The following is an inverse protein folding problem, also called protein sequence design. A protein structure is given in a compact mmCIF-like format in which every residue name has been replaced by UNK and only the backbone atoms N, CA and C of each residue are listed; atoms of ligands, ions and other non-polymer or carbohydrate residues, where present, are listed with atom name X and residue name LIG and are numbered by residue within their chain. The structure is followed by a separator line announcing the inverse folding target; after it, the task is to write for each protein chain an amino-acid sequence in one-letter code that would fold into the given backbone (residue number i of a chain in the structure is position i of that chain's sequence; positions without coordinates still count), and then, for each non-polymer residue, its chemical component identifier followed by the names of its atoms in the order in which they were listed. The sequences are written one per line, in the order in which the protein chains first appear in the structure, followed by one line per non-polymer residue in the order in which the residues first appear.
data_IF_575804702779
#
_entry.id   IF_575804702779
#
_cell.length_a   1.000
_cell.length_b   1.000
_cell.length_c   1.000
_cell.angle_alpha   90.00
_cell.angle_beta   90.00
_cell.angle_gamma   90.00
#
_symmetry.space_group_name_H-M   'P 1'
#
loop_
_entity.id
_entity.type
_entity.pdbx_description
1 polymer ?
#
# COMPACT_ATOMS: atom_id res chain seq x y z
N UNK A 1 8.60 11.12 2.68
CA UNK A 1 8.92 9.81 3.32
C UNK A 1 9.72 8.66 3.03
N UNK A 2 10.56 8.63 3.77
CA UNK A 2 11.64 7.76 3.56
C UNK A 2 11.12 6.41 4.40
N UNK A 3 12.08 5.38 3.62
CA UNK A 3 11.72 3.48 3.83
C UNK A 3 11.87 3.76 5.67
N UNK A 4 12.85 4.02 6.20
CA UNK A 4 12.77 4.36 7.80
C UNK A 4 11.44 5.01 8.55
N UNK A 5 11.44 5.98 8.10
CA UNK A 5 9.87 6.46 8.56
C UNK A 5 8.82 5.87 8.37
N UNK A 6 8.60 5.66 7.47
CA UNK A 6 7.34 4.37 7.26
C UNK A 6 7.43 2.98 8.01
N UNK A 7 8.53 2.42 8.03
CA UNK A 7 8.55 1.41 8.99
C UNK A 7 8.73 1.70 10.75
N UNK A 8 8.98 2.53 10.86
CA UNK A 8 8.54 3.05 12.11
C UNK A 8 7.66 3.08 12.15
N UNK A 9 6.50 4.03 11.40
CA UNK A 9 5.35 4.83 11.46
C UNK A 9 4.10 3.23 11.53
N UNK A 10 4.61 2.31 11.08
CA UNK A 10 3.72 1.68 10.53
C UNK A 10 3.99 0.36 11.99
N UNK A 11 4.96 0.58 12.24
CA UNK A 11 5.15 -0.25 13.93
C UNK A 11 4.24 0.13 14.72
N UNK A 12 4.09 1.38 14.68
CA UNK A 12 3.46 2.26 15.42
C UNK A 12 1.73 1.65 15.26
N UNK A 13 1.76 1.67 14.03
CA UNK A 13 -0.11 1.57 13.77
C UNK A 13 -0.32 0.02 13.52
N UNK A 14 1.06 -1.01 14.38
CA UNK A 14 0.46 -2.24 14.73
C UNK A 14 -0.58 -2.32 15.62
N UNK A 15 -1.77 -3.32 15.56
CA UNK A 15 -2.93 -3.10 16.40
C UNK A 15 -2.43 -4.14 17.80
N UNK A 16 -2.82 -4.09 18.77
CA UNK A 16 -2.92 -4.28 20.29
C UNK A 16 -2.83 -6.39 19.95
N UNK A 17 -2.01 -7.02 20.14
CA UNK A 17 -2.05 -8.74 20.33
C UNK A 17 -2.89 -9.06 20.72
N UNK A 18 -3.46 -8.81 21.82
CA UNK A 18 -4.44 -9.21 22.94
C UNK A 18 -5.95 -9.02 22.70
N UNK A 19 -5.82 -7.89 22.01
CA UNK A 19 -7.26 -6.80 21.15
C UNK A 19 -7.76 -7.75 19.87
N UNK A 20 -6.36 -8.41 19.26
CA UNK A 20 -6.53 -9.23 17.69
C UNK A 20 -6.96 -10.52 18.21
N UNK A 21 -6.16 -11.21 18.93
CA UNK A 21 -6.63 -12.56 19.16
C UNK A 21 -8.02 -12.49 19.46
N UNK A 22 -8.43 -11.10 20.42
CA UNK A 22 -10.15 -11.38 20.96
C UNK A 22 -10.98 -11.00 19.78
N UNK A 23 -10.36 -10.82 18.50
CA UNK A 23 -11.48 -10.13 17.52
C UNK A 23 -11.01 -11.16 16.62
N UNK A 24 -9.75 -12.00 16.10
CA UNK A 24 -10.12 -12.54 14.91
C UNK A 24 -9.63 -14.19 15.13
N UNK A 25 -8.88 -14.24 16.72
CA UNK A 25 -8.37 -15.82 16.91
C UNK A 25 -7.19 -15.84 16.83
N UNK A 26 -6.54 -16.67 17.89
CA UNK A 26 -4.92 -17.25 18.21
C UNK A 26 -4.11 -17.21 17.64
N UNK A 27 -4.85 -17.92 16.21
CA UNK A 27 -3.93 -18.38 15.12
C UNK A 27 -3.92 -17.48 14.22
N UNK A 28 -4.47 -16.55 13.91
CA UNK A 28 -4.55 -15.47 13.03
C UNK A 28 -3.92 -14.32 13.20
N UNK A 29 -4.10 -13.99 14.62
CA UNK A 29 -3.42 -12.45 14.84
C UNK A 29 -1.94 -12.75 14.84
N UNK A 30 -0.94 -13.84 14.90
CA UNK A 30 0.71 -13.56 15.20
C UNK A 30 0.42 -13.34 13.41
N UNK A 31 -0.36 -13.67 12.48
CA UNK A 31 0.12 -13.31 11.13
C UNK A 31 -0.12 -12.20 11.03
N UNK A 32 -1.28 -11.54 11.43
CA UNK A 32 -1.39 -9.90 10.94
C UNK A 32 -0.34 -9.21 11.71
N UNK A 33 0.36 -9.38 12.86
CA UNK A 33 0.77 -8.63 13.37
C UNK A 33 2.27 -8.56 12.54
N UNK A 34 2.94 -9.89 11.96
CA UNK A 34 3.85 -9.72 11.14
C UNK A 34 3.99 -8.87 10.10
N UNK A 35 2.44 -8.45 9.61
CA UNK A 35 2.22 -7.79 8.35
C UNK A 35 2.28 -6.28 8.67
N UNK A 36 2.74 -5.70 9.72
CA UNK A 36 2.89 -4.57 10.36
C UNK A 36 4.13 -4.48 10.84
N UNK A 37 4.83 -5.36 10.38
CA UNK A 37 6.50 -5.58 10.75
C UNK A 37 7.53 -5.71 10.23
N UNK A 38 8.51 -5.02 10.04
CA UNK A 38 9.80 -4.64 8.90
C UNK A 38 10.83 -4.28 9.99
N UNK A 39 11.89 -5.89 9.77
CA UNK A 39 12.89 -5.72 10.30
C UNK A 39 14.09 -5.36 9.39
N UNK A 40 15.03 -4.63 9.86
CA UNK A 40 16.67 -4.02 9.50
C UNK A 40 16.92 -5.31 8.65
N UNK A 41 17.55 -5.25 7.34
CA UNK A 41 18.14 -6.42 7.10
C UNK A 41 19.87 -7.09 7.22
N UNK A 42 20.38 -5.73 7.88
CA UNK A 42 21.66 -5.74 8.65
C UNK A 42 22.35 -4.39 9.03
N UNK A 43 22.81 -3.95 9.67
CA UNK A 43 23.94 -3.05 9.84
C UNK A 43 23.97 -1.64 9.23
N UNK A 44 24.37 -2.48 7.80
CA UNK A 44 24.44 -1.08 6.53
C UNK A 44 23.27 -0.70 5.74
N UNK A 45 22.87 0.56 6.25
CA UNK A 45 21.53 1.07 5.52
C UNK A 45 22.68 1.47 3.77
N UNK A 46 21.75 1.36 2.92
CA UNK A 46 22.00 1.91 1.46
C UNK A 46 20.54 3.01 1.19
N UNK A 47 20.91 4.28 1.43
CA UNK A 47 20.13 5.39 0.68
C UNK A 47 20.24 5.00 -0.58
N UNK A 48 18.40 5.12 -1.19
CA UNK A 48 17.92 5.66 -2.58
C UNK A 48 16.83 6.48 -2.11
N UNK A 49 17.22 6.94 -3.60
CA UNK A 49 15.91 8.40 -3.98
C UNK A 49 14.80 7.93 -3.92
N UNK A 50 14.40 6.64 -4.20
CA UNK A 50 12.95 6.32 -3.85
C UNK A 50 12.65 5.31 -2.68
N UNK A 51 11.51 5.54 -1.78
CA UNK A 51 11.49 5.19 -0.64
C UNK A 51 11.37 3.66 -0.74
N UNK A 52 10.57 3.28 -1.61
CA UNK A 52 10.00 1.80 -2.01
C UNK A 52 11.34 0.95 -2.21
N UNK A 53 12.06 1.51 -3.35
CA UNK A 53 13.33 0.15 -3.33
C UNK A 53 14.22 0.75 -2.02
N UNK A 54 14.21 1.53 -1.38
CA UNK A 54 15.04 2.21 -0.15
C UNK A 54 14.52 0.87 0.87
N UNK A 55 12.89 0.65 1.05
CA UNK A 55 12.63 -0.41 1.51
C UNK A 55 13.14 -1.90 1.11
N UNK A 56 12.74 -2.17 0.02
CA UNK A 56 13.30 -3.43 -0.70
C UNK A 56 14.65 -4.12 -0.17
N UNK A 57 15.54 -2.79 -0.79
CA UNK A 57 16.69 -2.74 0.29
C UNK A 57 16.99 -3.68 1.16
N UNK A 58 16.70 -2.64 2.55
CA UNK A 58 17.14 -2.20 3.60
C UNK A 58 16.42 -3.36 4.68
N UNK A 59 14.91 -4.25 4.10
CA UNK A 59 14.20 -3.98 5.20
C UNK A 59 13.78 -5.88 4.84
N UNK A 60 13.41 -6.82 5.90
CA UNK A 60 13.22 -7.65 6.03
C UNK A 60 11.55 -7.64 5.52
N UNK A 61 10.86 -7.01 4.76
CA UNK A 61 8.82 -7.00 5.01
C UNK A 61 8.44 -8.35 5.00
N UNK A 62 7.43 -8.56 5.57
CA UNK A 62 5.96 -9.33 5.01
C UNK A 62 4.46 -8.51 5.12
N UNK A 63 4.86 -7.35 4.54
CA UNK A 63 3.54 -6.20 4.54
C UNK A 63 2.65 -6.77 3.56
N UNK A 64 1.59 -7.19 4.53
CA UNK A 64 0.52 -7.23 3.33
C UNK A 64 -0.90 -6.74 4.30
N UNK A 65 -1.31 -5.35 3.84
CA UNK A 65 -2.89 -5.01 5.04
C UNK A 65 -3.62 -4.63 3.76
N UNK A 66 -4.73 -5.19 4.43
CA UNK A 66 -5.75 -5.30 3.67
C UNK A 66 -5.57 -6.09 2.39
N UNK A 67 -6.39 -4.97 1.10
CA UNK A 67 -5.83 -5.55 0.02
C UNK A 67 -4.43 -5.46 -0.59
N UNK A 68 -3.13 -4.80 0.17
CA UNK A 68 -2.55 -4.56 -0.51
C UNK A 68 -1.42 -5.71 0.19
N UNK A 69 -0.35 -6.07 -1.03
CA UNK A 69 0.53 -6.92 -0.51
C UNK A 69 1.61 -6.73 -1.19
N UNK A 70 2.85 -6.64 -0.33
CA UNK A 70 4.34 -6.12 -1.10
C UNK A 70 5.35 -7.48 -1.41
N UNK A 71 5.80 -7.49 -2.32
CA UNK A 71 6.02 -8.64 -3.23
C UNK A 71 7.27 -8.68 -2.59
N UNK A 72 7.68 -10.16 -2.29
CA UNK A 72 9.25 -10.29 -1.79
C UNK A 72 10.29 -9.58 -2.78
N UNK A 73 10.23 -9.39 -3.61
CA UNK A 73 11.24 -9.17 -4.84
C UNK A 73 10.49 -7.83 -5.46
N UNK A 74 11.40 -6.94 -5.51
CA UNK A 74 11.00 -6.18 -7.06
C UNK A 74 11.48 -6.84 -8.12
N UNK A 75 10.42 -6.34 -9.35
CA UNK A 75 11.09 -6.42 -10.91
C UNK A 75 10.54 -5.67 -11.98
N UNK A 76 11.00 -5.58 -12.70
CA UNK A 76 10.50 -4.17 -13.88
C UNK A 76 10.62 -5.26 -14.92
N UNK A 77 9.41 -4.40 -15.67
CA UNK A 77 8.74 -5.18 -17.24
C UNK A 77 8.61 -3.82 -17.74
N UNK A 78 8.62 -3.95 -19.02
CA UNK A 78 8.69 -2.74 -20.02
C UNK A 78 8.46 -1.39 -19.62
N UNK A 79 9.39 -0.67 -18.29
CA UNK A 79 9.28 0.34 -17.83
C UNK A 79 8.81 0.84 -16.50
N UNK A 80 7.86 -0.43 -16.17
CA UNK A 80 7.12 -0.33 -15.01
C UNK A 80 7.75 -1.22 -13.79
N UNK A 81 7.92 -0.82 -12.50
CA UNK A 81 8.23 -1.53 -11.65
C UNK A 81 7.25 -1.94 -10.74
N UNK A 82 7.42 -3.47 -10.31
CA UNK A 82 6.43 -4.12 -9.63
C UNK A 82 6.90 -4.28 -8.11
N UNK A 83 6.17 -4.23 -7.44
CA UNK A 83 6.14 -4.17 -6.27
C UNK A 83 5.59 -4.51 -4.76
N UNK A 84 3.92 -4.56 -5.47
CA UNK A 84 2.96 -4.74 -4.48
C UNK A 84 1.76 -5.71 -5.42
N UNK A 85 1.30 -6.06 -4.91
CA UNK A 85 -0.13 -7.05 -5.38
C UNK A 85 -1.57 -6.19 -4.50
N UNK A 86 -2.50 -5.40 -5.25
CA UNK A 86 -3.97 -5.08 -4.91
C UNK A 86 -4.90 -6.38 -5.29
N UNK A 87 -5.29 -7.52 -4.37
CA UNK A 87 -5.65 -8.24 -4.84
C UNK A 87 -5.05 -9.40 -5.46
N UNK A 88 -5.59 -9.23 -6.75
CA UNK A 88 -4.93 -10.69 -8.04
C UNK A 88 -3.94 -9.21 -9.03
N UNK A 89 -4.06 -7.95 -9.25
CA UNK A 89 -3.67 -7.10 -10.30
C UNK A 89 -2.68 -6.61 -9.11
N UNK A 90 -1.26 -6.04 -10.70
CA UNK A 90 -0.24 -5.64 -10.21
C UNK A 90 -0.24 -4.08 -9.51
N UNK A 91 0.11 -3.51 -8.32
CA UNK A 91 0.77 -2.21 -7.90
C UNK A 91 1.75 -2.13 -8.47
N UNK A 92 2.40 -1.12 -9.21
CA UNK A 92 3.25 -0.88 -9.80
C UNK A 92 3.97 0.52 -10.30
N UNK A 93 5.20 0.94 -9.86
CA UNK A 93 5.44 2.26 -10.33
C UNK A 93 5.77 2.55 -12.28
N UNK A 94 5.12 3.72 -12.45
CA UNK A 94 5.60 3.98 -13.66
C UNK A 94 6.90 4.53 -13.93
N UNK A 95 8.45 4.35 -14.14
CA UNK A 95 9.28 4.98 -14.43
C UNK A 95 8.98 6.43 -14.97
N UNK A 96 8.58 6.90 -15.73
CA UNK A 96 8.54 7.50 -16.27
C UNK A 96 7.37 9.14 -15.63
N UNK A 97 6.69 8.84 -15.65
CA UNK A 97 5.47 9.59 -14.23
C UNK A 97 6.16 9.81 -13.05
N UNK A 98 6.77 8.62 -12.00
CA UNK A 98 6.82 8.29 -11.00
C UNK A 98 5.29 7.94 -10.53
N UNK A 99 4.48 7.86 -11.01
CA UNK A 99 3.19 7.43 -10.37
C UNK A 99 3.05 6.25 -10.02
N UNK A 100 2.24 5.56 -9.08
CA UNK A 100 1.86 3.89 -8.87
C UNK A 100 0.76 4.20 -9.14
N UNK A 101 0.44 2.85 -10.15
CA UNK A 101 -0.64 2.29 -10.72
C UNK A 101 -0.98 1.13 -10.52
N UNK A 102 -2.77 0.51 -10.66
CA UNK A 102 -2.91 -0.84 -10.81
C UNK A 102 -3.04 -1.07 -12.23
N UNK A 103 -2.42 -2.50 -12.53
CA UNK A 103 -2.51 -2.67 -13.96
C UNK A 103 -2.74 -4.26 -13.97
N UNK A 104 -3.81 -4.81 -14.60
CA UNK A 104 -3.89 -6.43 -15.28
C UNK A 104 -2.82 -6.70 -14.98
N UNK A 105 -2.23 -7.82 -14.64
CA UNK A 105 -1.16 -8.18 -15.21
C UNK A 105 -0.65 -8.88 -16.63
N UNK A 106 -1.81 -9.79 -17.05
CA UNK A 106 -1.67 -10.05 -18.50
C UNK A 106 -1.62 -9.26 -19.90
N UNK A 107 -2.22 -7.86 -18.81
CA UNK A 107 -2.17 -6.71 -20.18
C UNK A 107 -0.49 -6.05 -19.89
N UNK A 108 0.00 -6.01 -19.01
CA UNK A 108 1.43 -5.80 -19.06
C UNK A 108 2.65 -6.74 -19.59
N UNK A 109 2.39 -7.95 -19.63
CA UNK A 109 3.08 -8.76 -20.26
C UNK A 109 2.95 -8.62 -21.49
N UNK A 110 1.54 -7.94 -22.13
CA UNK A 110 1.62 -8.07 -23.63
C UNK A 110 2.24 -6.59 -24.17
N UNK A 111 2.11 -6.07 -24.06
CA UNK A 111 2.92 -4.68 -24.71
C UNK A 111 4.08 -5.09 -25.25
N UNK A 112 3.89 -4.33 -26.16
CA UNK A 112 4.69 -3.73 -27.22
C UNK A 112 5.53 -2.64 -26.81
N UNK A 113 6.75 -2.51 -27.18
CA UNK A 113 7.90 -1.15 -26.91
C UNK A 113 7.27 0.13 -27.20
N UNK A 114 6.34 0.89 -26.11
CA UNK A 114 6.21 2.21 -26.08
C UNK A 114 4.86 2.25 -25.94
N UNK A 115 4.25 1.02 -25.55
CA UNK A 115 2.61 1.30 -25.05
C UNK A 115 2.66 1.24 -23.55
N UNK A 116 1.29 1.44 -23.14
CA UNK A 116 0.99 1.97 -21.96
C UNK A 116 0.13 0.95 -21.45
N UNK A 117 0.01 0.17 -20.70
CA UNK A 117 -1.26 -0.47 -19.71
C UNK A 117 -2.51 0.11 -19.65
N UNK A 118 -3.47 -0.78 -19.66
CA UNK A 118 -5.12 0.19 -19.20
C UNK A 118 -4.57 -0.13 -17.94
N UNK A 119 -4.78 1.30 -17.18
CA UNK A 119 -5.10 1.35 -15.89
C UNK A 119 -5.98 1.08 -15.15
N UNK A 120 -6.67 -0.02 -14.34
CA UNK A 120 -7.19 -0.09 -13.29
C UNK A 120 -7.77 1.10 -12.33
N UNK A 121 -6.37 1.59 -11.41
CA UNK A 121 -6.64 2.49 -11.08
C UNK A 121 -5.04 3.42 -10.82
N UNK A 122 -5.66 4.69 -10.40
CA UNK A 122 -3.99 5.50 -10.06
C UNK A 122 -4.07 5.23 -8.76
N UNK A 123 -3.22 4.86 -7.80
CA UNK A 123 -2.89 4.69 -6.38
C UNK A 123 -2.43 6.30 -5.75
N UNK A 124 -1.36 6.46 -6.02
CA UNK A 124 -0.70 7.51 -5.77
C UNK A 124 0.32 8.39 -6.66
N UNK A 125 1.04 9.58 -6.04
CA UNK A 125 2.02 10.43 -7.03
C UNK A 125 3.20 10.32 -7.06
N UNK A 126 3.44 9.53 -6.47
CA UNK A 126 5.04 9.00 -6.29
C UNK A 126 5.18 8.28 -5.21
N UNK A 127 5.87 7.28 -4.93
CA UNK A 127 6.26 6.31 -4.08
C UNK A 127 6.01 6.96 -2.63
N UNK A 128 6.81 7.86 -2.37
CA UNK A 128 6.47 8.58 -0.85
C UNK A 128 5.37 8.64 -0.67
N UNK A 129 4.49 9.50 -1.26
CA UNK A 129 2.75 9.59 -1.34
C UNK A 129 2.11 8.35 -0.96
N UNK A 130 2.35 7.06 -1.78
CA UNK A 130 2.45 6.04 -1.52
C UNK A 130 2.44 5.68 -0.10
N UNK A 131 3.57 5.76 0.32
CA UNK A 131 3.64 5.18 1.37
C UNK A 131 3.28 5.94 2.75
N UNK A 132 2.96 7.06 2.65
CA UNK A 132 2.04 7.98 3.48
C UNK A 132 0.75 7.95 3.08
N UNK A 133 -0.10 7.38 2.77
CA UNK A 133 -1.22 7.07 2.48
C UNK A 133 -1.44 5.86 3.02
N UNK A 134 -0.39 4.68 2.61
CA UNK A 134 -0.91 3.47 3.33
C UNK A 134 -0.51 3.70 4.92
N UNK A 135 0.50 4.24 5.40
CA UNK A 135 0.30 4.06 6.56
C UNK A 135 -1.21 4.83 7.84
N UNK A 136 -1.95 5.55 6.63
CA UNK A 136 -3.34 6.06 7.51
C UNK A 136 -4.04 4.81 6.89
N UNK A 137 -3.49 4.23 5.91
CA UNK A 137 -4.61 2.97 5.43
C UNK A 137 -4.58 1.41 6.39
N UNK A 138 -3.05 1.26 6.71
CA UNK A 138 -2.84 0.27 7.68
C UNK A 138 -4.03 0.47 8.86
N UNK A 139 -3.73 2.20 9.79
CA UNK A 139 -4.57 2.53 10.96
C UNK A 139 -5.79 2.13 10.48
N UNK A 140 -6.63 2.43 9.60
CA UNK A 140 -7.76 1.93 9.30
C UNK A 140 -8.27 0.88 9.42
N UNK A 141 -7.25 0.24 8.82
CA UNK A 141 -8.17 -1.36 8.57
C UNK A 141 -7.24 -1.86 10.04
N UNK A 142 -6.50 -1.48 10.34
CA UNK A 142 -6.19 -2.21 11.66
C UNK A 142 -7.32 -2.18 12.82
N UNK A 143 -8.00 -0.84 12.86
CA UNK A 143 -8.95 -0.58 13.59
C UNK A 143 -10.31 -1.13 13.22
N UNK A 144 -10.57 -1.49 12.08
CA UNK A 144 -11.29 -2.33 11.18
C UNK A 144 -11.27 -3.72 11.95
N UNK A 145 -10.16 -4.04 11.76
CA UNK A 145 -10.22 -5.84 11.96
C UNK A 145 -10.53 -5.91 14.18
N UNK A 146 -9.94 -4.58 14.62
CA UNK A 146 -10.79 -4.44 15.79
C UNK A 146 -12.22 -4.54 16.20
N UNK A 147 -12.94 -4.20 15.15
CA UNK A 147 -14.31 -4.35 15.44
C UNK A 147 -14.83 -2.87 15.06
N UNK A 148 -13.66 -1.87 15.30
CA UNK A 148 -14.22 -0.18 14.76
C UNK A 148 -15.61 0.05 13.80
N UNK A 149 -16.13 0.45 13.78
CA UNK A 149 -16.97 0.82 13.24
C UNK A 149 -17.37 2.75 12.96
N UNK A 150 -16.99 2.61 11.58
CA UNK A 150 -16.89 4.63 10.78
C UNK A 150 -18.10 4.19 9.99
N UNK A 151 -18.41 5.72 10.98
CA UNK A 151 -19.84 6.39 10.53
C UNK A 151 -19.78 7.11 9.22
N UNK A 152 -20.41 6.86 7.73
CA UNK A 152 -20.06 7.23 7.14
C UNK A 152 -19.69 8.70 6.42
N UNK A 153 -20.04 9.66 7.60
CA UNK A 153 -18.75 11.06 7.85
C UNK A 153 -17.66 10.75 7.81
N UNK A 154 -17.34 10.34 8.54
CA UNK A 154 -15.71 10.23 9.44
C UNK A 154 -14.97 9.10 7.93
N UNK A 155 -15.74 8.03 7.07
CA UNK A 155 -15.13 7.43 6.30
C UNK A 155 -15.10 8.94 5.09
N UNK A 156 -16.00 9.55 4.61
CA UNK A 156 -15.86 10.56 3.96
C UNK A 156 -14.44 11.39 4.27
N UNK A 157 -14.47 11.65 5.81
CA UNK A 157 -13.17 12.67 6.10
C UNK A 157 -11.63 11.73 5.86
N UNK A 158 -11.96 10.53 6.25
CA UNK A 158 -10.48 9.97 5.80
C UNK A 158 -10.73 9.42 4.21
N UNK A 159 -11.79 9.48 3.20
CA UNK A 159 -11.47 9.53 1.81
C UNK A 159 -10.82 10.68 1.60
N UNK A 160 -11.22 11.55 2.35
CA UNK A 160 -10.72 13.05 1.44
C UNK A 160 -8.99 12.88 1.86
N UNK A 161 -8.40 12.85 3.44
CA UNK A 161 -7.51 12.65 3.76
C UNK A 161 -6.46 11.83 3.40
N UNK A 162 -6.39 10.86 2.76
CA UNK A 162 -6.10 9.82 1.93
C UNK A 162 -5.95 10.01 0.70
N UNK A 163 -6.47 10.80 -0.23
CA UNK A 163 -6.84 10.76 -1.11
C UNK A 163 -5.80 12.41 -1.22
N UNK A 164 -5.87 12.62 0.07
CA UNK A 164 -4.80 14.52 -0.39
C UNK A 164 -3.49 13.49 -0.52
N UNK A 165 -2.92 12.55 0.75
CA UNK A 165 -1.92 12.13 0.77
C UNK A 165 -1.34 11.57 -0.43
N UNK A 166 -2.38 10.95 -0.99
CA UNK A 166 -2.24 10.25 -2.10
C UNK A 166 -1.69 11.02 -3.51
N UNK A 167 -1.84 12.12 -3.46
CA UNK A 167 -1.74 13.37 -4.48
C UNK A 167 -2.70 13.83 -4.90
N UNK A 168 -3.87 13.95 -4.40
CA UNK A 168 -4.95 14.46 -4.62
C UNK A 168 -6.45 13.74 -5.52
N UNK A 169 -7.10 14.36 -5.69
CA UNK A 169 -8.50 13.59 -6.23
C UNK A 169 -8.66 12.98 -7.76
N UNK A 170 -7.38 12.47 -8.41
CA UNK A 170 -7.38 11.69 -9.29
C UNK A 170 -6.51 10.47 -8.72
N UNK A 171 -6.88 10.41 -7.47
CA UNK A 171 -6.52 8.74 -6.52
C UNK A 171 -7.26 8.72 -6.24
N UNK A 172 -8.46 9.60 -5.34
CA UNK A 172 -9.61 9.18 -5.04
C UNK A 172 -10.41 7.73 -5.30
N UNK A 173 -10.77 7.19 -6.30
CA UNK A 173 -11.06 6.24 -7.18
C UNK A 173 -10.51 4.69 -6.22
N UNK A 174 -9.35 5.01 -5.94
CA UNK A 174 -8.53 3.80 -5.09
C UNK A 174 -8.53 3.79 -3.91
N UNK A 175 -8.57 4.81 -3.06
CA UNK A 175 -8.65 5.25 -1.94
C UNK A 175 -10.57 4.93 -1.84
N UNK A 176 -11.10 4.96 -2.22
CA UNK A 176 -12.74 4.85 -1.90
C UNK A 176 -13.00 2.95 -1.98
N UNK A 177 -12.27 2.15 -2.89
CA UNK A 177 -12.56 1.02 -2.86
C UNK A 177 -11.95 0.69 -1.76
N UNK A 178 -10.67 0.89 -0.76
CA UNK A 178 -9.67 0.45 -0.10
C UNK A 178 -10.82 0.94 1.31
N UNK A 179 -11.65 1.72 1.23
CA UNK A 179 -12.31 2.14 2.02
C UNK A 179 -13.99 1.51 2.00
N UNK A 180 -14.21 0.91 1.45
CA UNK A 180 -15.71 0.31 0.80
C UNK A 180 -16.43 1.60 0.90
N UNK A 181 -16.20 2.56 -0.09
CA UNK A 181 -16.74 3.58 -0.19
C UNK A 181 -17.48 3.19 -1.45
N UNK A 182 -19.13 3.67 -1.69
CA UNK A 182 -19.67 3.51 -3.19
C UNK A 182 -19.29 5.22 -3.53
N UNK A 183 -18.15 5.16 -4.96
CA UNK A 183 -18.66 6.59 -5.52
C UNK A 183 -19.56 6.60 -6.16
N UNK A 184 -20.23 7.44 -6.31
CA UNK A 184 -21.20 7.04 -7.68
C UNK A 184 -20.74 7.55 -9.11
N UNK A 185 -21.34 6.49 -9.83
CA UNK A 185 -20.76 6.35 -10.96
C UNK A 185 -21.03 7.51 -11.59
N UNK A 186 -20.06 8.82 -12.20
CA UNK A 186 -19.70 10.00 -12.61
C UNK A 186 -20.26 9.51 -14.29
#
# INVERSE_FOLDING_TARGET
MTAKEFTEQLKAKTPDIDLLIASVGSEIAPVIIKEYTCLPKGDSYQEDTNPIFELFINYNHNISIGFIGFLQKISTINGFIHFALFQEDLVVIDKDSDEILVVIPDDLFSLEPGEYPPISFYCAQNSASFLNMFILYAEFNANELLGKRYNPQEKEFLLEELSQKAGGEKYKKFISVLLNIQTPQS
#
